data_IF_757226042733
#
_entry.id   IF_757226042733
#
_cell.length_a   1.000
_cell.length_b   1.000
_cell.length_c   1.000
_cell.angle_alpha   90.00
_cell.angle_beta   90.00
_cell.angle_gamma   90.00
#
_symmetry.space_group_name_H-M   'P 1'
#
loop_
_entity.id
_entity.type
_entity.pdbx_description
1 polymer ?
#
# COMPACT_ATOMS: atom_id res chain seq x y z
N UNK A 1 -67.23 -16.68 1.21
CA UNK A 1 -66.70 -16.90 2.80
C UNK A 1 -65.63 -17.70 2.67
N UNK A 2 -64.60 -17.30 2.97
CA UNK A 2 -63.31 -17.00 3.15
C UNK A 2 -61.80 -16.86 2.27
N UNK A 3 -61.31 -16.16 1.60
CA UNK A 3 -59.87 -17.01 1.13
C UNK A 3 -58.95 -15.32 1.27
N UNK A 4 -58.72 -15.28 2.62
CA UNK A 4 -57.65 -14.04 2.87
C UNK A 4 -55.99 -14.40 2.85
N UNK A 5 -55.75 -13.32 2.36
CA UNK A 5 -53.98 -12.87 2.21
C UNK A 5 -53.15 -13.42 1.04
N UNK A 6 -53.59 -12.45 0.02
CA UNK A 6 -52.36 -12.35 -0.66
C UNK A 6 -51.48 -11.66 -0.06
N UNK A 7 -50.20 -12.17 0.05
CA UNK A 7 -49.06 -11.37 1.20
C UNK A 7 -47.99 -11.12 -0.43
N UNK A 8 -48.60 -9.60 -0.73
CA UNK A 8 -47.86 -8.55 -1.89
C UNK A 8 -46.29 -9.00 -1.33
N UNK A 9 -45.63 -9.48 -1.72
CA UNK A 9 -44.20 -9.49 -1.81
C UNK A 9 -43.63 -8.62 -2.28
N UNK A 10 -44.14 -7.43 -1.38
CA UNK A 10 -43.24 -5.77 -1.47
C UNK A 10 -42.02 -5.77 -1.44
N UNK A 11 -41.11 -5.31 -2.36
CA UNK A 11 -40.32 -4.22 -2.18
C UNK A 11 -38.68 -4.27 -1.63
N UNK A 12 -38.52 -5.52 -1.54
CA UNK A 12 -37.02 -5.91 -1.69
C UNK A 12 -35.95 -6.16 -2.83
N UNK A 13 -36.22 -4.17 -3.08
CA UNK A 13 -35.44 -3.60 -4.07
C UNK A 13 -33.82 -4.28 -3.52
N UNK A 14 -33.57 -4.80 -3.89
CA UNK A 14 -31.95 -5.74 -2.96
C UNK A 14 -31.18 -4.34 -4.33
N UNK A 15 -30.77 -3.41 -3.62
CA UNK A 15 -30.12 -2.61 -4.08
C UNK A 15 -28.49 -3.18 -4.22
N UNK A 16 -27.75 -3.79 -5.44
CA UNK A 16 -26.65 -4.40 -5.15
C UNK A 16 -25.48 -3.59 -4.35
N UNK A 17 -24.88 -4.78 -3.52
CA UNK A 17 -24.37 -3.59 -2.85
C UNK A 17 -23.07 -3.12 -2.88
N UNK A 18 -23.03 -2.25 -2.50
CA UNK A 18 -22.25 -0.60 -3.29
C UNK A 18 -20.51 -1.36 -2.83
N UNK A 19 -19.67 -0.97 -3.27
CA UNK A 19 -18.24 -1.31 -3.46
C UNK A 19 -17.66 0.13 -2.64
N UNK A 20 -16.62 -0.41 -1.84
CA UNK A 20 -16.29 0.79 -1.01
C UNK A 20 -15.15 0.64 -1.22
N UNK A 21 -14.45 0.20 -2.04
CA UNK A 21 -12.87 0.00 -3.13
C UNK A 21 -12.39 1.23 -3.14
N UNK A 22 -13.17 2.74 -3.31
CA UNK A 22 -12.57 3.73 -3.91
C UNK A 22 -12.72 4.63 -2.36
N UNK A 23 -13.51 4.37 -1.66
CA UNK A 23 -13.42 5.06 0.03
C UNK A 23 -12.47 4.26 0.79
N UNK A 24 -12.18 3.39 0.42
CA UNK A 24 -10.90 2.21 1.23
C UNK A 24 -9.38 2.94 0.50
N UNK A 25 -9.20 2.92 -0.52
CA UNK A 25 -8.47 3.30 -1.31
C UNK A 25 -7.89 4.88 -0.84
N UNK A 26 -8.98 5.59 -0.72
CA UNK A 26 -9.09 7.23 -0.61
C UNK A 26 -8.38 7.25 0.08
N UNK A 27 -9.21 6.49 1.75
CA UNK A 27 -9.00 6.58 3.14
C UNK A 27 -7.17 6.38 3.51
N UNK A 28 -7.00 5.17 3.00
CA UNK A 28 -5.82 4.51 3.15
C UNK A 28 -4.61 5.32 2.38
N UNK A 29 -4.97 5.51 1.09
CA UNK A 29 -4.06 6.95 0.64
C UNK A 29 -3.63 8.07 1.23
N UNK A 30 -4.90 8.90 1.38
CA UNK A 30 -5.12 9.97 2.39
C UNK A 30 -4.19 9.78 3.49
N UNK A 31 -4.18 9.14 4.62
CA UNK A 31 -3.10 8.64 5.65
C UNK A 31 -1.74 8.17 5.47
N UNK A 32 -1.82 7.68 3.96
CA UNK A 32 -0.58 7.75 3.48
C UNK A 32 0.40 9.34 3.65
N UNK A 33 -0.29 10.23 2.70
CA UNK A 33 -0.52 11.67 2.03
C UNK A 33 0.30 11.75 4.05
N UNK A 34 -0.86 11.71 5.28
CA UNK A 34 -0.40 12.63 6.13
C UNK A 34 0.63 12.11 6.86
N UNK A 35 0.63 10.97 6.75
CA UNK A 35 2.32 10.10 7.33
C UNK A 35 3.17 10.73 6.78
N UNK A 36 3.54 11.11 5.58
CA UNK A 36 4.33 11.83 4.08
C UNK A 36 4.52 13.10 5.04
N UNK A 37 3.81 13.76 4.91
CA UNK A 37 3.82 14.99 5.23
C UNK A 37 4.29 15.17 6.53
N UNK A 38 4.25 14.51 7.40
CA UNK A 38 4.37 15.16 8.79
C UNK A 38 5.80 14.43 9.54
N UNK A 39 6.43 13.59 8.42
CA UNK A 39 7.51 13.11 8.60
C UNK A 39 8.25 14.22 8.55
N UNK A 40 9.81 14.19 9.41
CA UNK A 40 9.92 13.55 10.39
C UNK A 40 9.36 13.61 11.35
N UNK A 41 8.88 12.79 12.15
CA UNK A 41 8.19 13.59 14.07
C UNK A 41 8.59 13.88 14.36
N UNK A 42 8.91 15.19 15.02
CA UNK A 42 9.48 15.87 15.64
C UNK A 42 9.23 17.66 16.45
N UNK A 43 10.05 17.85 16.49
CA UNK A 43 9.60 18.90 18.13
C UNK A 43 9.10 19.99 17.25
N UNK A 44 7.11 20.08 17.53
CA UNK A 44 6.64 21.28 17.61
C UNK A 44 6.82 22.59 17.86
N UNK A 45 7.65 23.19 17.17
CA UNK A 45 8.01 24.57 17.37
C UNK A 45 7.13 25.83 16.86
N UNK A 46 6.97 26.95 17.55
CA UNK A 46 5.76 27.96 16.86
C UNK A 46 6.55 28.78 16.14
N UNK A 47 5.75 29.04 14.85
CA UNK A 47 6.63 29.82 14.33
C UNK A 47 7.13 31.52 14.78
N UNK A 48 8.47 32.13 14.03
CA UNK A 48 8.56 33.72 15.00
C UNK A 48 7.19 34.67 14.41
N UNK A 49 6.64 35.24 15.37
CA UNK A 49 5.99 36.23 16.34
C UNK A 49 5.54 37.21 14.89
N UNK A 50 6.71 37.44 14.47
CA UNK A 50 6.49 38.38 13.21
C UNK A 50 6.32 37.82 11.79
N UNK A 51 6.19 35.88 11.55
CA UNK A 51 6.71 35.55 10.89
C UNK A 51 5.33 35.74 9.61
N UNK A 52 5.10 35.96 8.33
CA UNK A 52 3.92 35.59 7.88
C UNK A 52 3.23 34.41 7.81
N UNK A 53 1.77 34.47 7.80
CA UNK A 53 0.95 33.56 7.31
C UNK A 53 2.00 32.59 6.07
N UNK A 54 1.80 31.44 5.78
CA UNK A 54 2.96 30.55 5.21
C UNK A 54 2.46 31.03 3.55
N UNK A 55 1.11 31.24 3.49
CA UNK A 55 0.17 31.27 2.25
C UNK A 55 0.61 32.68 1.70
N UNK A 56 1.15 34.02 2.57
CA UNK A 56 1.58 34.93 1.96
C UNK A 56 3.10 35.41 2.50
N UNK A 57 3.62 34.37 2.56
CA UNK A 57 5.06 34.50 2.60
C UNK A 57 5.67 34.42 1.60
N UNK A 58 6.39 35.93 1.18
CA UNK A 58 7.67 36.16 0.23
C UNK A 58 8.59 35.04 0.01
N UNK A 59 8.10 33.79 -0.81
CA UNK A 59 9.06 32.58 -0.05
C UNK A 59 10.25 32.87 -0.69
N UNK A 60 11.42 31.89 0.56
CA UNK A 60 12.71 31.39 0.23
C UNK A 60 12.60 30.89 -1.10
N UNK A 61 12.77 30.98 -2.54
CA UNK A 61 12.24 30.28 -3.95
C UNK A 61 13.50 29.29 -3.46
N UNK A 62 13.95 28.00 -2.60
CA UNK A 62 13.94 26.67 -2.52
C UNK A 62 12.79 25.84 -3.72
N UNK A 63 13.43 26.07 -4.96
CA UNK A 63 12.69 25.54 -6.13
C UNK A 63 13.17 24.10 -6.81
N UNK A 64 13.42 23.38 -5.85
CA UNK A 64 13.72 21.82 -7.13
C UNK A 64 12.55 21.27 -7.64
N UNK A 65 12.56 21.65 -8.85
CA UNK A 65 11.94 21.21 -9.92
C UNK A 65 11.12 19.46 -9.42
N UNK A 66 12.02 18.46 -9.04
CA UNK A 66 12.01 17.96 -8.52
C UNK A 66 10.96 17.53 -7.46
N UNK A 67 11.27 18.77 -6.24
CA UNK A 67 9.96 18.41 -5.49
C UNK A 67 8.22 19.13 -5.45
N UNK A 68 8.38 19.38 -6.66
CA UNK A 68 6.83 19.91 -7.53
C UNK A 68 6.18 18.87 -8.44
N UNK A 69 7.09 18.22 -8.77
CA UNK A 69 7.06 16.99 -9.63
C UNK A 69 6.59 15.52 -8.66
N UNK A 70 7.13 15.68 -7.82
CA UNK A 70 6.78 14.19 -6.54
C UNK A 70 5.22 14.70 -5.98
N UNK A 71 5.15 16.41 -5.49
CA UNK A 71 4.05 16.04 -5.36
C UNK A 71 2.72 16.29 -5.97
N UNK A 72 3.24 16.52 -7.11
CA UNK A 72 1.75 16.82 -8.24
C UNK A 72 1.14 14.78 -8.70
N UNK A 73 2.82 13.96 -8.45
CA UNK A 73 2.54 12.62 -8.63
C UNK A 73 1.48 12.41 -7.37
N UNK A 74 2.38 12.29 -6.23
CA UNK A 74 1.97 11.70 -5.18
C UNK A 74 0.42 12.28 -4.90
N UNK A 75 -0.01 13.14 -5.12
CA UNK A 75 -1.48 13.56 -5.10
C UNK A 75 -2.81 12.89 -6.19
N UNK A 76 -2.24 12.65 -7.07
CA UNK A 76 -2.95 12.25 -8.54
C UNK A 76 -3.49 10.69 -7.62
N UNK A 77 -3.06 9.92 -6.93
CA UNK A 77 -4.17 8.72 -7.26
C UNK A 77 -5.34 8.81 -6.21
N UNK A 78 -4.86 10.41 -4.89
CA UNK A 78 -5.95 10.60 -3.92
C UNK A 78 -6.85 11.48 -4.90
N UNK A 79 -6.76 12.26 -6.03
CA UNK A 79 -7.63 12.79 -6.18
C UNK A 79 -8.19 11.83 -7.36
N UNK A 80 -7.72 10.65 -7.73
CA UNK A 80 -8.44 9.73 -8.94
C UNK A 80 -8.93 9.15 -8.06
N UNK A 81 -9.01 8.82 -6.49
CA UNK A 81 -10.01 7.79 -5.86
C UNK A 81 -11.08 8.52 -4.96
N UNK A 82 -10.84 9.67 -5.17
CA UNK A 82 -11.77 10.63 -4.41
C UNK A 82 -13.20 10.96 -5.55
N UNK A 83 -12.35 11.17 -6.80
CA UNK A 83 -13.69 11.06 -7.97
C UNK A 83 -14.22 9.96 -7.97
N UNK A 84 -13.67 8.80 -7.84
CA UNK A 84 -14.31 7.37 -8.34
C UNK A 84 -15.45 7.27 -7.31
N UNK A 85 -15.43 7.52 -6.21
CA UNK A 85 -16.66 7.11 -5.21
C UNK A 85 -17.88 7.87 -5.52
N UNK A 86 -18.36 8.76 -6.09
CA UNK A 86 -19.84 9.33 -6.19
C UNK A 86 -20.10 8.78 -7.45
N UNK A 87 -21.16 7.85 -7.41
CA UNK A 87 -21.58 6.99 -8.38
C UNK A 87 -22.26 7.99 -9.67
N UNK A 88 -22.70 8.57 -9.27
CA UNK A 88 -23.78 9.20 -10.40
C UNK A 88 -23.25 11.08 -10.59
N UNK A 89 -21.75 11.22 -10.13
CA UNK A 89 -21.44 12.54 -10.07
C UNK A 89 -21.77 13.01 -11.95
N UNK A 90 -21.85 14.19 -12.00
CA UNK A 90 -21.09 14.49 -13.62
C UNK A 90 -19.62 14.54 -13.15
N UNK A 91 -19.01 14.80 -14.32
CA UNK A 91 -17.27 14.77 -14.76
C UNK A 91 -17.08 16.18 -13.48
N UNK A 92 -17.66 17.04 -14.01
CA UNK A 92 -16.92 18.42 -13.56
C UNK A 92 -17.45 18.16 -11.67
N UNK A 93 -18.22 17.56 -11.40
CA UNK A 93 -18.50 17.42 -10.22
C UNK A 93 -17.57 16.40 -9.33
N UNK A 94 -17.05 15.30 -10.58
CA UNK A 94 -16.25 14.43 -9.55
C UNK A 94 -14.73 15.23 -9.71
N UNK A 95 -14.25 15.85 -11.06
CA UNK A 95 -13.06 16.75 -10.93
C UNK A 95 -13.17 17.77 -9.54
N UNK A 96 -14.54 18.53 -9.35
CA UNK A 96 -14.46 19.22 -8.42
C UNK A 96 -14.01 18.32 -6.93
N UNK A 97 -14.45 17.32 -6.69
CA UNK A 97 -14.03 16.84 -5.52
C UNK A 97 -12.97 16.35 -5.17
N UNK A 98 -12.17 15.68 -6.28
CA UNK A 98 -10.84 15.34 -6.33
C UNK A 98 -10.01 16.50 -5.86
N UNK A 99 -10.24 17.71 -6.82
CA UNK A 99 -9.61 18.72 -6.72
C UNK A 99 -9.42 19.52 -5.19
N UNK A 100 -10.94 19.42 -4.64
CA UNK A 100 -11.28 20.07 -3.18
C UNK A 100 -10.52 19.21 -2.16
N UNK A 101 -10.48 18.19 -2.10
CA UNK A 101 -9.93 16.93 -1.21
C UNK A 101 -8.36 17.02 -1.29
N UNK A 102 -7.83 17.51 -2.79
CA UNK A 102 -6.28 17.29 -2.89
C UNK A 102 -6.03 18.72 -2.24
N UNK A 103 -6.50 19.84 -2.23
CA UNK A 103 -6.04 21.64 -1.64
C UNK A 103 -6.76 20.78 -0.58
N UNK A 104 -7.87 20.77 0.34
CA UNK A 104 -7.91 20.66 1.54
C UNK A 104 -6.94 20.06 2.58
N UNK A 105 -6.23 18.85 1.59
CA UNK A 105 -5.45 17.90 2.65
C UNK A 105 -4.15 18.72 2.93
N UNK A 106 -3.79 19.15 1.34
CA UNK A 106 -2.52 19.75 1.04
C UNK A 106 -2.26 20.79 2.27
N UNK A 107 -3.92 21.76 1.95
CA UNK A 107 -3.70 23.25 3.15
C UNK A 107 -3.22 22.83 4.74
N UNK A 108 -3.97 21.67 5.02
CA UNK A 108 -3.80 21.47 6.52
C UNK A 108 -2.46 20.80 6.75
N UNK A 109 -1.80 19.59 5.70
CA UNK A 109 -0.76 19.26 5.67
C UNK A 109 0.65 20.55 5.66
N UNK A 110 0.74 21.94 4.93
CA UNK A 110 1.20 22.73 4.88
C UNK A 110 1.32 23.44 6.18
N UNK A 111 0.00 23.60 6.86
CA UNK A 111 -0.50 24.48 7.97
C UNK A 111 0.25 23.93 9.29
N UNK A 112 0.12 22.74 9.41
CA UNK A 112 0.94 21.93 10.01
C UNK A 112 1.93 21.56 10.11
N UNK A 113 2.80 21.48 8.70
CA UNK A 113 4.29 21.43 8.27
C UNK A 113 5.06 23.14 9.20
N UNK A 114 4.25 24.35 9.17
CA UNK A 114 4.32 25.39 9.43
C UNK A 114 4.84 25.69 10.90
N UNK A 115 4.71 24.25 11.93
CA UNK A 115 5.22 23.69 13.05
C UNK A 115 5.87 23.03 13.16
N UNK A 116 6.98 22.35 12.23
CA UNK A 116 7.36 21.41 12.69
C UNK A 116 9.08 21.43 11.86
N UNK A 117 9.99 21.95 12.29
CA UNK A 117 11.04 21.99 11.66
C UNK A 117 11.95 20.92 11.34
N UNK A 118 12.49 20.35 10.14
CA UNK A 118 12.81 21.49 9.38
C UNK A 118 12.10 21.54 7.95
N UNK A 119 10.61 21.60 7.87
CA UNK A 119 9.90 21.81 7.37
C UNK A 119 9.22 23.16 7.26
N UNK A 120 9.54 23.26 5.32
CA UNK A 120 9.26 24.69 4.96
C UNK A 120 7.52 24.55 4.42
N UNK A 121 6.58 25.34 5.10
CA UNK A 121 5.65 25.18 4.68
C UNK A 121 5.36 25.95 3.13
N UNK A 122 4.72 25.71 1.98
CA UNK A 122 4.92 26.66 1.09
C UNK A 122 3.71 27.12 0.13
N UNK A 123 3.21 27.49 -0.48
CA UNK A 123 2.00 27.20 -1.72
C UNK A 123 2.96 27.12 -3.24
N UNK A 124 3.76 26.94 -3.14
CA UNK A 124 4.38 26.00 -4.38
C UNK A 124 3.69 24.40 -4.52
N UNK A 125 3.76 23.80 -3.15
CA UNK A 125 3.50 22.82 -2.80
C UNK A 125 1.91 22.67 -2.77
N UNK A 126 1.54 23.28 -2.13
CA UNK A 126 -0.07 23.59 -2.10
C UNK A 126 -0.89 23.26 -3.45
N UNK A 127 0.33 24.08 -4.65
CA UNK A 127 -0.20 24.65 -5.82
C UNK A 127 -0.14 23.14 -6.66
N UNK A 128 1.25 22.47 -6.86
CA UNK A 128 1.43 21.18 -7.02
C UNK A 128 0.12 19.84 -6.37
N UNK A 129 0.61 20.06 -5.79
CA UNK A 129 -0.43 18.88 -4.48
C UNK A 129 -2.49 19.10 -5.31
N UNK A 130 -2.03 20.24 -5.49
CA UNK A 130 -3.83 20.72 -5.60
C UNK A 130 -3.51 19.85 -7.33
N UNK A 131 -3.13 20.60 -8.07
CA UNK A 131 -2.81 20.26 -9.45
C UNK A 131 -3.01 18.50 -10.04
N UNK A 132 -1.84 18.18 -9.04
CA UNK A 132 -1.62 16.55 -9.34
C UNK A 132 -3.39 15.89 -9.03
N UNK A 133 -4.10 16.01 -7.47
CA UNK A 133 -4.89 16.01 -7.35
C UNK A 133 -6.41 16.21 -8.67
N UNK A 134 -6.12 17.29 -8.78
CA UNK A 134 -7.45 17.82 -10.01
C UNK A 134 -6.90 17.11 -11.46
N UNK A 135 -5.67 16.66 -11.62
CA UNK A 135 -5.30 15.65 -13.07
C UNK A 135 -6.09 13.72 -12.89
N UNK A 136 -5.79 13.16 -11.42
CA UNK A 136 -6.09 11.92 -11.51
C UNK A 136 -7.96 12.11 -11.60
N UNK A 137 -8.60 13.19 -10.87
CA UNK A 137 -9.33 13.33 -10.87
C UNK A 137 -10.19 13.33 -12.21
N UNK A 138 -9.67 14.15 -13.50
CA UNK A 138 -9.88 14.23 -14.97
C UNK A 138 -9.64 13.19 -14.98
N UNK A 139 -8.81 12.03 -15.18
CA UNK A 139 -8.55 11.11 -15.66
C UNK A 139 -9.18 9.80 -15.15
N UNK A 140 -9.85 9.82 -13.43
CA UNK A 140 -11.32 9.19 -13.36
C UNK A 140 -12.37 9.60 -13.73
N UNK A 141 -12.39 10.78 -13.98
CA UNK A 141 -14.07 10.97 -14.78
C UNK A 141 -13.83 10.87 -15.86
N UNK A 142 -12.69 10.91 -17.18
CA UNK A 142 -12.54 10.13 -18.09
C UNK A 142 -13.07 8.71 -18.39
N UNK A 143 -12.57 8.36 -17.43
CA UNK A 143 -12.87 6.65 -17.54
C UNK A 143 -14.23 6.37 -17.06
N UNK A 144 -14.36 6.95 -15.63
CA UNK A 144 -15.95 6.80 -15.69
C UNK A 144 -17.00 7.30 -17.02
N UNK A 145 -16.85 8.27 -17.57
CA UNK A 145 -17.20 8.94 -18.57
C UNK A 145 -17.73 6.95 -19.46
N UNK A 146 -16.61 6.19 -19.83
CA UNK A 146 -16.90 5.28 -20.64
C UNK A 146 -17.43 4.33 -19.92
N UNK A 147 -18.89 3.67 -20.25
CA UNK A 147 -19.45 2.94 -19.36
C UNK A 147 -19.41 1.40 -20.00
N UNK A 148 -18.57 1.14 -20.93
CA UNK A 148 -18.16 -0.11 -20.98
C UNK A 148 -16.62 -0.36 -20.61
N UNK A 149 -15.64 0.42 -20.73
CA UNK A 149 -14.50 0.14 -19.99
C UNK A 149 -15.14 -0.07 -18.13
N UNK A 150 -15.91 0.58 -17.71
CA UNK A 150 -16.75 0.41 -16.46
C UNK A 150 -17.29 -0.89 -16.21
N UNK A 151 -17.89 -1.36 -17.15
CA UNK A 151 -18.95 -2.18 -17.39
C UNK A 151 -17.86 -3.62 -17.21
N UNK A 152 -16.68 -3.52 -18.01
CA UNK A 152 -15.70 -4.49 -17.83
C UNK A 152 -14.42 -4.14 -16.66
N UNK A 153 -14.31 -3.35 -16.14
CA UNK A 153 -13.53 -3.58 -15.12
C UNK A 153 -14.57 -4.28 -13.61
N UNK A 154 -15.69 -3.85 -13.59
CA UNK A 154 -16.96 -3.87 -13.25
C UNK A 154 -16.47 -5.58 -12.75
N UNK A 155 -16.96 -6.07 -13.84
CA UNK A 155 -17.19 -7.46 -14.39
C UNK A 155 -15.64 -8.44 -14.20
N UNK A 156 -14.64 -7.51 -14.53
CA UNK A 156 -12.81 -8.64 -14.17
C UNK A 156 -13.24 -8.61 -12.63
N UNK A 157 -13.26 -7.21 -12.18
CA UNK A 157 -12.95 -7.29 -10.24
C UNK A 157 -14.20 -8.53 -9.93
N UNK A 158 -15.60 -8.56 -10.32
CA UNK A 158 -16.97 -9.51 -9.86
C UNK A 158 -16.14 -10.72 -10.00
N UNK A 159 -15.88 -10.74 -11.17
CA UNK A 159 -15.33 -12.80 -11.25
C UNK A 159 -14.14 -12.77 -10.62
N UNK A 160 -12.59 -12.35 -10.74
CA UNK A 160 -11.53 -12.59 -10.23
C UNK A 160 -11.14 -12.70 -8.62
N UNK A 161 -12.02 -11.47 -7.80
CA UNK A 161 -11.99 -11.54 -6.51
C UNK A 161 -13.70 -11.49 -5.43
N UNK A 162 -12.99 -11.72 -4.34
CA UNK A 162 -14.37 -11.25 -3.52
C UNK A 162 -14.74 -10.50 -3.45
N UNK A 163 -16.87 -10.61 -2.99
CA UNK A 163 -17.35 -9.70 -3.08
C UNK A 163 -17.91 -9.16 -2.10
N UNK A 164 -18.06 -7.77 -1.78
CA UNK A 164 -18.57 -7.10 -0.64
C UNK A 164 -17.24 -6.38 -0.08
N UNK A 165 -17.10 -5.83 1.22
CA UNK A 165 -16.78 -5.15 1.77
C UNK A 165 -15.53 -5.88 2.30
N UNK A 166 -15.32 -6.83 2.61
CA UNK A 166 -14.12 -7.81 2.94
C UNK A 166 -13.31 -7.54 1.27
N UNK A 167 -13.86 -8.04 0.58
CA UNK A 167 -12.85 -8.33 -0.64
C UNK A 167 -12.96 -6.94 -1.32
N UNK A 168 -13.08 -5.70 -1.10
CA UNK A 168 -12.77 -4.46 -1.12
C UNK A 168 -11.61 -4.01 -0.49
N UNK A 169 -12.08 -4.19 0.99
CA UNK A 169 -10.73 -3.56 1.73
C UNK A 169 -9.61 -4.66 1.62
N UNK A 170 -9.87 -6.25 1.14
CA UNK A 170 -8.40 -7.24 1.11
C UNK A 170 -7.66 -6.36 0.04
N UNK A 171 -8.81 -6.55 -1.35
CA UNK A 171 -7.52 -5.32 -2.60
C UNK A 171 -7.22 -3.91 -1.93
N UNK A 172 -7.86 -3.12 -1.09
CA UNK A 172 -6.75 -2.19 -0.88
C UNK A 172 -5.47 -2.32 -0.39
N UNK A 173 -5.90 -3.55 1.45
CA UNK A 173 -4.46 -4.16 1.43
C UNK A 173 -3.76 -4.35 0.29
N UNK A 174 -3.62 -5.01 -0.56
CA UNK A 174 -3.16 -5.52 -1.53
C UNK A 174 -2.69 -4.33 -2.22
N UNK A 175 -3.19 -3.83 -2.79
CA UNK A 175 -2.49 -2.07 -3.28
C UNK A 175 -1.82 -1.53 -2.48
N UNK A 176 -2.05 -1.16 -1.12
CA UNK A 176 -0.83 -0.84 0.23
C UNK A 176 0.32 -1.78 0.11
N UNK A 177 0.58 -2.73 -0.08
CA UNK A 177 1.36 -3.80 0.01
C UNK A 177 2.08 -3.55 -1.54
N UNK A 178 1.65 -3.43 -2.59
CA UNK A 178 1.97 -2.79 -3.59
C UNK A 178 2.84 -1.67 -3.83
N UNK A 179 2.22 -0.53 -2.89
CA UNK A 179 2.74 0.57 -3.08
C UNK A 179 3.87 0.72 -1.92
N UNK A 180 4.11 -0.33 -1.20
CA UNK A 180 5.60 -0.19 -0.51
C UNK A 180 6.51 -0.80 -1.27
N UNK A 181 6.33 -1.59 -2.40
CA UNK A 181 7.41 -2.22 -3.13
C UNK A 181 7.79 -1.14 -3.95
N UNK A 182 7.80 0.07 -4.27
CA UNK A 182 7.92 0.98 -5.26
C UNK A 182 9.25 1.67 -4.04
N UNK A 183 9.69 1.16 -2.85
CA UNK A 183 11.03 1.53 -2.24
C UNK A 183 12.17 0.48 -2.91
N UNK A 184 12.99 0.93 -3.30
CA UNK A 184 13.56 -0.43 -4.07
C UNK A 184 14.99 -0.29 -2.54
N UNK A 185 14.94 0.54 -2.07
CA UNK A 185 16.21 0.09 -0.80
C UNK A 185 15.56 -0.95 0.12
N UNK A 186 14.47 -1.29 0.33
CA UNK A 186 14.33 -2.48 1.05
C UNK A 186 14.54 -4.13 0.19
N UNK A 187 14.87 -4.79 0.40
CA UNK A 187 15.10 -5.86 0.25
C UNK A 187 13.81 -6.65 -0.94
N UNK A 188 13.85 -7.69 -1.47
CA UNK A 188 12.91 -8.26 -2.12
C UNK A 188 12.11 -9.33 -0.74
N UNK A 189 10.79 -8.62 -0.21
CA UNK A 189 9.95 -9.67 0.61
C UNK A 189 10.67 -9.71 1.73
N UNK A 190 11.76 -8.67 2.25
CA UNK A 190 11.96 -7.87 3.26
C UNK A 190 11.22 -7.01 4.17
N UNK A 191 11.37 -6.86 5.39
CA UNK A 191 10.49 -6.21 6.00
C UNK A 191 11.49 -5.19 6.80
N UNK A 192 12.59 -5.27 6.91
CA UNK A 192 13.55 -4.41 7.35
C UNK A 192 14.50 -3.84 6.72
N UNK A 193 15.34 -3.00 6.65
CA UNK A 193 16.69 -2.51 6.57
C UNK A 193 17.73 -2.95 7.40
N UNK A 194 18.82 -3.25 6.47
CA UNK A 194 20.05 -2.60 6.84
C UNK A 194 21.38 -3.41 6.67
N UNK A 195 22.31 -3.13 5.87
CA UNK A 195 23.79 -3.62 5.62
C UNK A 195 24.58 -3.51 6.79
N UNK A 196 24.16 -2.52 7.14
CA UNK A 196 25.15 -1.73 8.52
C UNK A 196 25.19 -2.47 9.62
N UNK A 197 24.29 -3.13 10.68
CA UNK A 197 23.99 -3.99 11.55
C UNK A 197 24.28 -5.41 11.27
N UNK A 198 24.38 -5.46 9.80
CA UNK A 198 24.79 -6.95 9.13
C UNK A 198 26.82 -7.02 9.61
N UNK A 199 27.36 -5.32 9.44
CA UNK A 199 28.52 -5.54 9.37
C UNK A 199 28.94 -5.64 11.36
N UNK A 200 28.23 -4.99 11.76
CA UNK A 200 28.35 -5.45 13.49
C UNK A 200 28.49 -7.00 13.87
N UNK A 201 27.63 -7.52 13.27
CA UNK A 201 27.35 -9.15 13.41
C UNK A 201 27.61 -9.98 12.64
N UNK A 202 28.48 -9.66 11.70
CA UNK A 202 29.56 -9.94 11.02
C UNK A 202 30.63 -10.35 11.64
N UNK A 203 31.04 -9.36 12.32
CA UNK A 203 32.56 -9.28 13.31
C UNK A 203 32.34 -10.45 14.36
N UNK A 204 30.78 -11.16 14.60
CA UNK A 204 31.04 -12.51 15.62
C UNK A 204 30.81 -13.74 14.39
N UNK A 205 32.05 -14.60 15.07
CA UNK A 205 32.11 -15.66 14.50
C UNK A 205 30.90 -16.78 14.26
N UNK A 206 30.58 -17.39 13.34
CA UNK A 206 29.45 -17.85 13.02
C UNK A 206 27.99 -17.22 12.60
N UNK A 207 28.31 -15.89 12.65
CA UNK A 207 27.04 -15.33 12.08
C UNK A 207 26.55 -15.23 10.70
N UNK A 208 27.04 -15.40 9.72
CA UNK A 208 26.80 -14.91 8.68
C UNK A 208 25.81 -16.24 8.34
N UNK A 209 26.06 -17.28 8.75
CA UNK A 209 25.16 -18.70 8.68
C UNK A 209 23.90 -18.42 9.20
N UNK A 210 23.98 -17.70 10.06
CA UNK A 210 22.31 -17.26 10.91
C UNK A 210 22.08 -16.38 10.48
N UNK A 211 22.52 -15.20 9.70
CA UNK A 211 22.02 -14.09 8.85
C UNK A 211 21.22 -15.18 8.34
N UNK A 212 21.87 -15.59 6.89
CA UNK A 212 21.51 -16.25 6.03
C UNK A 212 19.92 -16.69 6.12
N UNK A 213 20.26 -17.80 7.11
CA UNK A 213 18.10 -18.42 8.06
C UNK A 213 17.57 -17.61 7.99
N UNK A 214 18.10 -16.24 8.77
CA UNK A 214 16.93 -15.51 9.65
C UNK A 214 16.30 -14.51 8.42
N UNK A 215 17.00 -14.10 7.10
CA UNK A 215 17.02 -13.59 5.20
C UNK A 215 15.88 -14.53 5.00
N UNK A 216 16.78 -16.27 4.63
CA UNK A 216 15.86 -17.24 4.34
C UNK A 216 14.19 -17.13 4.98
N UNK A 217 14.35 -17.20 6.07
CA UNK A 217 13.05 -17.58 6.73
C UNK A 217 12.10 -16.27 6.91
N UNK A 218 12.83 -15.14 6.81
CA UNK A 218 11.82 -13.64 6.59
C UNK A 218 11.16 -14.00 5.00
N UNK A 219 12.45 -13.75 4.41
CA UNK A 219 11.75 -14.05 2.73
C UNK A 219 10.74 -15.23 2.04
N UNK A 220 10.92 -16.37 2.83
CA UNK A 220 9.95 -17.32 2.96
C UNK A 220 8.65 -16.87 3.27
N UNK A 221 8.43 -16.52 4.50
CA UNK A 221 7.27 -16.16 5.29
C UNK A 221 6.21 -14.82 4.60
N UNK A 222 7.47 -13.81 4.13
CA UNK A 222 6.81 -13.14 3.90
C UNK A 222 5.93 -13.46 2.19
N UNK A 223 6.51 -14.33 1.45
CA UNK A 223 6.01 -14.56 -0.22
C UNK A 223 5.11 -15.45 0.16
N UNK A 224 5.35 -16.60 0.87
CA UNK A 224 4.30 -17.54 1.64
C UNK A 224 2.76 -16.78 1.93
N UNK A 225 3.05 -15.86 2.99
CA UNK A 225 1.70 -15.04 3.47
C UNK A 225 1.22 -13.95 2.45
N UNK A 226 1.96 -13.52 1.65
CA UNK A 226 1.38 -12.53 0.20
C UNK A 226 0.65 -13.29 -0.58
N UNK A 227 1.54 -14.65 -1.21
CA UNK A 227 1.09 -15.32 -1.68
C UNK A 227 -0.50 -16.30 -1.42
N UNK A 228 -0.39 -16.50 -0.10
CA UNK A 228 -1.86 -16.86 0.79
C UNK A 228 -2.64 -15.62 0.29
N UNK A 229 -2.04 -14.42 1.08
CA UNK A 229 -3.71 -13.90 1.33
C UNK A 229 -4.11 -13.34 -0.47
N UNK A 230 -3.52 -13.02 -1.46
CA UNK A 230 -4.16 -12.96 -3.21
C UNK A 230 -4.66 -14.09 -2.98
N UNK A 231 -4.23 -14.94 -2.73
CA UNK A 231 -4.97 -16.57 -3.09
C UNK A 231 -6.73 -16.83 -2.45
N UNK A 232 -6.27 -16.05 -1.55
CA UNK A 232 -7.72 -15.70 -0.19
C UNK A 232 -8.46 -14.72 -0.97
N UNK A 233 -8.07 -13.96 -1.57
CA UNK A 233 -8.47 -12.70 -2.12
C UNK A 233 -9.51 -13.40 -3.51
N UNK A 234 -9.02 -14.44 -4.09
CA UNK A 234 -9.73 -14.84 -5.18
C UNK A 234 -10.62 -15.95 -5.36
N UNK A 235 -12.01 -15.73 -6.20
CA UNK A 235 -12.89 -16.06 -5.95
C UNK A 235 -12.96 -17.63 -6.15
N UNK A 236 -12.49 -17.83 -7.12
CA UNK A 236 -11.70 -19.12 -7.97
C UNK A 236 -10.08 -19.59 -7.69
N UNK A 237 -9.94 -20.82 -6.85
CA UNK A 237 -8.75 -21.15 -6.89
C UNK A 237 -7.94 -21.13 -7.93
N UNK A 238 -8.72 -22.05 -9.52
CA UNK A 238 -8.05 -22.26 -10.41
C UNK A 238 -6.70 -20.79 -11.02
N UNK A 239 -7.12 -20.22 -10.80
CA UNK A 239 -6.35 -18.67 -11.00
C UNK A 239 -5.21 -18.27 -9.77
N UNK A 240 -4.76 -18.99 -8.99
CA UNK A 240 -4.28 -18.88 -7.74
C UNK A 240 -2.53 -18.74 -8.61
N UNK A 241 -1.74 -19.30 -9.37
CA UNK A 241 -0.73 -19.41 -9.61
C UNK A 241 -0.59 -18.46 -10.75
N UNK A 242 -0.86 -18.05 -11.66
CA UNK A 242 -1.28 -16.50 -12.33
C UNK A 242 -0.54 -15.87 -11.79
N UNK A 243 -2.22 -15.30 -10.96
CA UNK A 243 -2.53 -13.99 -10.30
C UNK A 243 -1.33 -13.93 -9.21
N UNK A 244 -0.60 -14.99 -8.59
CA UNK A 244 0.51 -15.13 -7.78
C UNK A 244 1.92 -14.70 -8.77
N UNK A 245 1.99 -15.17 -9.89
CA UNK A 245 2.69 -14.94 -10.93
C UNK A 245 2.76 -13.48 -11.19
N UNK A 246 1.94 -13.15 -11.80
CA UNK A 246 1.63 -11.71 -11.78
C UNK A 246 1.95 -10.22 -11.02
N UNK A 247 1.57 -10.82 -9.64
CA UNK A 247 1.54 -10.50 -8.17
C UNK A 247 3.13 -10.20 -8.21
N UNK A 248 3.69 -10.97 -8.26
CA UNK A 248 5.35 -10.95 -8.03
C UNK A 248 6.05 -10.37 -9.24
N UNK A 249 5.93 -10.77 -10.64
CA UNK A 249 5.83 -10.08 -11.48
C UNK A 249 5.83 -8.27 -11.75
N UNK A 250 4.65 -7.77 -11.26
CA UNK A 250 4.15 -6.77 -11.35
C UNK A 250 5.39 -6.10 -9.43
N UNK A 251 4.88 -6.34 -8.89
CA UNK A 251 6.32 -5.83 -7.76
C UNK A 251 8.13 -5.89 -7.33
N UNK A 252 8.22 -6.81 -8.13
CA UNK A 252 9.74 -7.19 -9.14
C UNK A 252 9.56 -5.87 -10.52
N UNK A 253 8.39 -5.86 -11.38
CA UNK A 253 8.68 -4.70 -12.47
C UNK A 253 8.68 -3.18 -11.45
N UNK A 254 8.19 -2.93 -10.74
CA UNK A 254 7.83 -1.28 -9.94
C UNK A 254 8.98 -1.06 -9.18
N UNK A 255 9.47 -2.34 -8.62
CA UNK A 255 10.61 -2.17 -7.56
C UNK A 255 11.78 -1.87 -8.22
N UNK A 256 11.80 -2.59 -9.78
CA UNK A 256 13.32 -2.59 -10.65
C UNK A 256 13.22 -1.00 -11.40
N UNK A 257 11.81 -0.59 -11.31
CA UNK A 257 11.95 0.65 -12.57
C UNK A 257 12.16 1.66 -11.38
N UNK A 258 11.48 1.50 -10.06
CA UNK A 258 12.00 2.27 -8.73
C UNK A 258 13.64 2.63 -8.27
N UNK A 259 14.19 1.38 -8.75
CA UNK A 259 15.51 1.76 -8.60
C UNK A 259 16.29 1.96 -9.71
N UNK A 260 15.89 1.81 -10.93
CA UNK A 260 16.37 2.56 -11.82
C UNK A 260 16.46 4.22 -11.72
N UNK A 261 15.34 4.92 -10.92
CA UNK A 261 14.91 5.69 -11.48
C UNK A 261 15.96 6.77 -9.85
N UNK A 262 15.58 5.67 -8.64
CA UNK A 262 16.29 6.28 -7.47
C UNK A 262 17.66 5.94 -6.66
N UNK A 263 17.93 4.80 -7.14
CA UNK A 263 19.16 4.03 -6.10
C UNK A 263 20.30 4.03 -7.65
N UNK A 264 21.56 3.65 -6.88
CA UNK A 264 22.90 3.75 -7.63
C UNK A 264 23.00 2.33 -7.78
N UNK A 265 24.03 1.47 -8.58
CA UNK A 265 23.74 0.60 -9.13
C UNK A 265 23.97 -0.84 -8.40
N UNK A 266 24.44 -0.51 -7.41
CA UNK A 266 25.05 -1.15 -5.81
C UNK A 266 23.66 -1.76 -5.48
N UNK A 267 22.45 -1.30 -5.57
CA UNK A 267 20.93 -2.03 -4.45
C UNK A 267 20.82 -3.75 -5.27
N UNK A 268 21.10 -3.34 -6.28
CA UNK A 268 20.94 -4.29 -7.27
C UNK A 268 21.50 -6.04 -6.26
N UNK A 269 22.59 -5.60 -5.65
CA UNK A 269 23.70 -6.53 -4.87
C UNK A 269 22.56 -7.28 -3.77
N UNK A 270 21.60 -6.14 -2.96
CA UNK A 270 20.88 -6.19 -1.49
C UNK A 270 19.47 -7.62 -2.16
N UNK A 271 19.46 -7.50 -3.72
CA UNK A 271 17.95 -8.07 -3.87
C UNK A 271 18.42 -9.78 -4.07
N UNK A 272 19.34 -10.12 -4.94
CA UNK A 272 20.12 -11.31 -4.77
C UNK A 272 20.59 -12.10 -3.75
N UNK A 273 20.42 -11.74 -2.62
CA UNK A 273 21.50 -12.39 -1.12
C UNK A 273 21.24 -13.86 -1.36
N UNK A 274 21.96 -14.93 -0.95
CA UNK A 274 21.91 -16.43 -0.48
C UNK A 274 20.91 -16.23 -0.12
N UNK A 275 20.19 -15.58 1.12
CA UNK A 275 19.32 -15.70 2.64
C UNK A 275 18.33 -15.34 1.58
N UNK A 276 17.81 -14.49 0.75
CA UNK A 276 16.77 -14.09 -0.07
C UNK A 276 15.82 -14.90 -0.93
N UNK A 277 17.10 -15.26 -2.02
CA UNK A 277 17.22 -16.62 -3.17
C UNK A 277 16.60 -17.77 -2.58
N UNK A 278 17.47 -18.30 -1.24
CA UNK A 278 16.76 -19.43 -0.57
C UNK A 278 15.49 -19.29 -0.12
N UNK A 279 15.16 -18.00 0.56
CA UNK A 279 14.03 -18.07 1.06
C UNK A 279 12.77 -17.48 -0.06
N UNK A 280 13.05 -17.36 -1.26
CA UNK A 280 11.92 -17.04 -2.59
C UNK A 280 11.61 -18.28 -2.99
N UNK A 281 12.61 -19.17 -2.94
CA UNK A 281 12.61 -20.62 -3.47
C UNK A 281 11.70 -21.41 -2.80
N UNK A 282 12.12 -21.53 -1.14
CA UNK A 282 11.41 -22.48 -0.45
C UNK A 282 10.02 -21.67 -0.01
N UNK A 283 9.47 -20.39 -0.07
CA UNK A 283 8.52 -19.61 0.57
C UNK A 283 7.66 -20.12 -1.20
N UNK A 284 8.20 -20.68 -2.40
CA UNK A 284 7.14 -20.29 -3.64
C UNK A 284 7.18 -22.05 -3.55
N UNK A 285 7.64 -23.50 -2.95
CA UNK A 285 7.42 -24.45 -3.01
C UNK A 285 6.63 -24.45 -1.80
N UNK A 286 6.42 -23.41 -0.51
CA UNK A 286 5.66 -24.05 0.67
C UNK A 286 3.95 -23.14 0.00
N UNK A 287 3.92 -22.52 -0.71
CA UNK A 287 3.36 -21.67 -1.26
C UNK A 287 2.29 -22.41 -2.74
N UNK A 288 2.98 -23.52 -3.28
CA UNK A 288 2.97 -24.06 -4.31
C UNK A 288 1.90 -25.74 -3.31
N UNK A 289 2.36 -26.19 -1.92
CA UNK A 289 1.72 -26.81 -1.31
C UNK A 289 0.67 -26.44 -0.60
N UNK A 290 0.74 -24.97 -0.36
CA UNK A 290 -0.53 -24.96 0.56
C UNK A 290 -1.61 -24.10 0.15
N UNK A 291 -1.42 -23.77 -1.34
CA UNK A 291 -2.59 -24.07 -2.16
C UNK A 291 -3.63 -24.97 -2.58
N UNK A 292 -2.65 -26.16 -2.03
CA UNK A 292 -3.84 -27.13 -2.27
C UNK A 292 -4.46 -27.11 -0.77
N UNK A 293 -4.40 -26.47 0.00
CA UNK A 293 -5.03 -27.20 1.61
C UNK A 293 -6.49 -26.40 1.68
N UNK A 294 -7.45 -26.96 2.56
CA UNK A 294 -8.52 -26.74 2.99
C UNK A 294 -8.49 -25.09 2.97
N UNK A 295 -9.31 -24.05 2.93
CA UNK A 295 -9.90 -22.61 2.85
C UNK A 295 -8.90 -22.10 4.41
N UNK A 296 -9.37 -22.99 6.04
CA UNK A 296 -9.29 -22.89 7.06
C UNK A 296 -7.77 -22.95 7.46
N UNK A 297 -7.06 -24.07 6.75
CA UNK A 297 -5.62 -23.67 6.82
C UNK A 297 -5.00 -23.16 6.32
N UNK A 298 -5.29 -22.37 5.00
CA UNK A 298 -4.78 -21.26 4.53
C UNK A 298 -4.54 -19.94 5.02
N UNK A 299 -6.09 -20.18 5.93
CA UNK A 299 -6.14 -18.67 6.52
C UNK A 299 -5.13 -18.75 7.80
N UNK A 300 -5.00 -19.85 8.31
CA UNK A 300 -4.13 -20.30 9.28
C UNK A 300 -2.76 -20.10 9.20
N UNK A 301 -2.10 -20.10 7.87
CA UNK A 301 -1.35 -20.31 7.54
C UNK A 301 -0.99 -19.43 7.20
N UNK A 302 -1.60 -18.98 6.57
CA UNK A 302 -1.58 -17.31 6.27
C UNK A 302 -0.94 -15.81 7.25
N UNK A 303 -1.74 -16.34 8.12
CA UNK A 303 -1.80 -14.97 9.25
C UNK A 303 -0.20 -15.23 10.19
N UNK A 304 0.04 -16.79 10.62
CA UNK A 304 1.23 -17.33 11.08
C UNK A 304 2.10 -17.16 9.86
N UNK A 305 2.09 -16.81 8.96
CA UNK A 305 3.11 -16.48 7.96
C UNK A 305 4.05 -14.94 7.75
N UNK A 306 2.63 -14.41 7.95
CA UNK A 306 2.88 -12.76 7.89
C UNK A 306 3.08 -12.09 9.03
N UNK A 307 2.57 -13.10 10.65
CA UNK A 307 2.94 -12.60 11.96
C UNK A 307 4.70 -13.08 12.11
N UNK A 308 4.68 -14.58 11.37
CA UNK A 308 6.61 -14.94 11.85
C UNK A 308 7.03 -13.93 10.84
N UNK A 309 6.95 -13.29 9.69
CA UNK A 309 7.83 -12.32 8.86
C UNK A 309 7.99 -10.88 9.67
N UNK A 310 7.14 -10.66 10.27
CA UNK A 310 7.26 -9.45 11.12
C UNK A 310 8.35 -9.50 12.44
N UNK A 311 7.88 -11.15 13.07
CA UNK A 311 8.63 -11.32 14.64
C UNK A 311 9.87 -11.94 14.23
N UNK A 312 10.56 -12.18 13.17
CA UNK A 312 12.06 -12.99 12.48
C UNK A 312 12.69 -11.61 12.97
N UNK A 313 12.45 -10.56 12.09
CA UNK A 313 13.64 -9.12 12.39
C UNK A 313 13.37 -8.80 13.76
N UNK A 314 12.77 -8.99 14.93
CA UNK A 314 12.13 -8.44 16.19
C UNK A 314 13.66 -9.43 16.69
N UNK A 315 13.82 -10.49 16.75
CA UNK A 315 14.76 -11.78 17.58
C UNK A 315 15.84 -11.50 16.80
N UNK A 316 16.41 -10.34 16.02
CA UNK A 316 17.67 -9.99 15.55
C UNK A 316 17.83 -8.47 16.15
N UNK A 317 17.46 -8.30 17.61
CA UNK A 317 17.47 -7.34 18.14
C UNK A 317 18.29 -5.58 18.12
N UNK A 318 19.12 -5.96 17.33
CA UNK A 318 19.97 -5.23 16.63
C UNK A 318 19.95 -4.63 15.65
N UNK A 319 18.71 -5.28 14.84
CA UNK A 319 17.87 -4.77 13.51
C UNK A 319 16.52 -3.68 13.52
N UNK A 320 16.27 -3.35 15.04
CA UNK A 320 14.90 -2.41 14.88
C UNK A 320 15.53 -0.99 15.29
N UNK A 321 17.19 -0.75 15.12
CA UNK A 321 17.33 0.15 15.70
C UNK A 321 18.13 1.49 14.30
N UNK A 322 17.97 -0.34 13.02
CA UNK A 322 18.91 0.43 11.62
C UNK A 322 18.04 1.45 11.04
N UNK A 323 18.37 2.33 10.92
CA UNK A 323 17.83 3.62 9.22
C UNK A 323 18.39 2.91 8.54
N UNK A 324 17.66 3.57 7.66
CA UNK A 324 17.72 3.05 5.84
C UNK A 324 19.03 4.02 5.76
N UNK A 325 20.23 3.83 4.98
CA UNK A 325 21.10 4.01 4.59
C UNK A 325 20.67 5.11 3.19
N UNK A 326 20.48 6.65 3.40
CA UNK A 326 20.07 7.49 2.57
C UNK A 326 21.17 7.55 1.84
N UNK A 327 22.55 7.52 1.63
CA UNK A 327 23.72 7.31 0.76
C UNK A 327 23.15 6.55 -0.26
N UNK A 328 22.47 5.48 -0.15
CA UNK A 328 22.13 4.87 -1.71
C UNK A 328 21.49 5.23 -2.45
N UNK A 329 20.87 6.73 -1.95
CA UNK A 329 19.58 7.38 -3.03
C UNK A 329 20.75 8.25 -3.92
N UNK A 330 20.66 8.45 -5.04
CA UNK A 330 21.09 9.11 -5.78
C UNK A 330 20.75 10.66 -5.83
N UNK A 331 19.46 11.07 -4.99
CA UNK A 331 18.94 12.11 -4.77
C UNK A 331 18.56 12.80 -3.83
N UNK A 332 19.74 14.02 -3.32
CA UNK A 332 20.15 14.50 -2.66
C UNK A 332 18.39 15.70 -1.91
N UNK A 333 17.58 14.87 -1.43
CA UNK A 333 16.45 15.60 -1.00
C UNK A 333 15.55 14.31 0.31
N UNK A 334 14.46 15.37 0.88
CA UNK A 334 13.82 15.18 1.89
C UNK A 334 12.43 14.21 1.92
N UNK A 335 12.10 14.76 0.84
CA UNK A 335 10.82 13.82 0.55
C UNK A 335 11.27 12.33 0.41
N UNK A 336 12.33 11.71 -0.05
CA UNK A 336 12.77 9.96 -0.51
C UNK A 336 12.87 9.71 1.46
N UNK A 337 13.17 10.21 2.13
CA UNK A 337 13.43 10.09 3.81
C UNK A 337 11.97 9.91 4.68
N UNK A 338 10.97 10.66 3.89
CA UNK A 338 9.49 10.62 3.96
C UNK A 338 8.99 9.34 3.18
N UNK A 339 8.68 9.07 1.91
CA UNK A 339 8.79 7.83 1.04
C UNK A 339 9.26 6.56 2.24
N UNK A 340 10.69 6.74 2.28
CA UNK A 340 11.15 5.10 2.93
C UNK A 340 10.51 5.30 4.31
N UNK A 341 10.24 6.30 5.39
CA UNK A 341 9.86 6.25 6.40
C UNK A 341 8.01 5.59 6.06
N UNK A 342 7.46 5.85 5.82
CA UNK A 342 5.88 5.56 5.12
C UNK A 342 5.93 3.98 4.50
N UNK A 343 7.30 4.01 3.75
CA UNK A 343 7.38 2.40 3.18
C UNK A 343 7.42 1.57 4.34
N UNK A 344 8.69 1.61 5.02
CA UNK A 344 8.82 0.86 6.36
C UNK A 344 7.61 0.82 7.03
N UNK A 345 7.28 1.73 7.99
CA UNK A 345 5.88 1.70 8.51
C UNK A 345 4.96 0.62 7.75
N UNK A 346 4.56 1.14 6.71
CA UNK A 346 3.74 0.58 5.73
C UNK A 346 3.93 -1.12 5.81
N UNK A 347 5.17 -1.86 5.41
CA UNK A 347 5.70 -2.91 6.03
C UNK A 347 5.51 -3.51 7.07
N UNK A 348 5.57 -2.48 8.11
CA UNK A 348 5.46 -3.46 9.72
C UNK A 348 3.90 -3.39 10.06
N UNK A 349 3.25 -2.44 9.30
CA UNK A 349 1.43 -2.50 9.79
C UNK A 349 0.42 -3.57 8.72
N UNK A 350 1.42 -3.47 7.86
CA UNK A 350 0.46 -4.58 6.95
C UNK A 350 0.67 -5.38 7.17
N UNK A 351 1.43 -6.93 7.74
CA UNK A 351 1.05 -8.12 8.01
C UNK A 351 -0.32 -8.08 9.06
N UNK A 352 -0.01 -7.26 9.83
CA UNK A 352 -1.17 -7.03 11.24
C UNK A 352 -2.45 -6.59 10.78
N UNK A 353 -2.34 -5.87 9.95
CA UNK A 353 -3.61 -5.14 9.12
C UNK A 353 -4.41 -6.39 7.98
N UNK A 354 -3.60 -7.31 7.21
CA UNK A 354 -3.54 -8.54 6.78
C UNK A 354 -4.12 -9.77 7.62
N UNK A 355 -3.33 -9.77 8.79
CA UNK A 355 -4.16 -10.80 9.76
C UNK A 355 -5.55 -10.08 10.65
N UNK A 356 -5.80 -9.11 10.72
CA UNK A 356 -7.12 -8.70 10.99
C UNK A 356 -8.05 -8.56 10.24
N UNK A 357 -7.71 -8.56 8.67
CA UNK A 357 -8.23 -9.21 7.43
C UNK A 357 -8.73 -10.51 7.53
N UNK A 358 -7.79 -11.18 7.93
CA UNK A 358 -7.85 -13.12 7.69
C UNK A 358 -8.90 -13.18 9.10
N UNK A 359 -8.75 -12.73 10.30
CA UNK A 359 -10.03 -12.85 11.12
C UNK A 359 -11.35 -12.51 10.59
N UNK A 360 -11.28 -11.46 10.41
CA UNK A 360 -12.72 -11.23 9.84
C UNK A 360 -13.21 -12.21 8.51
N UNK A 361 -12.06 -12.49 7.75
CA UNK A 361 -12.93 -13.49 6.86
C UNK A 361 -13.06 -14.83 7.23
N UNK A 362 -12.24 -15.30 8.16
CA UNK A 362 -12.51 -16.49 8.79
C UNK A 362 -14.18 -16.54 9.69
N UNK A 363 -14.78 -15.54 10.43
CA UNK A 363 -15.95 -15.29 10.76
C UNK A 363 -17.01 -15.31 10.45
N UNK A 364 -16.83 -15.32 8.68
CA UNK A 364 -17.69 -15.37 8.09
C UNK A 364 -19.16 -16.99 7.70
N UNK A 365 -20.60 -17.07 7.64
CA UNK A 365 -21.39 -17.76 8.07
C UNK A 365 -20.80 -18.90 6.39
N UNK A 366 -20.64 -19.94 6.47
CA UNK A 366 -20.30 -20.87 4.64
C UNK A 366 -18.69 -20.02 4.31
N UNK A 367 -18.30 -19.97 4.89
CA UNK A 367 -16.73 -19.49 4.34
C UNK A 367 -15.76 -21.11 4.35
N UNK A 368 -15.82 -21.14 3.07
CA UNK A 368 -14.88 -22.82 3.28
C UNK A 368 -15.33 -24.10 2.47
N UNK A 369 -17.03 -24.20 2.67
CA UNK A 369 -17.93 -24.98 1.89
C UNK A 369 -17.60 -24.46 0.49
N UNK A 370 -17.60 -26.08 -0.08
CA UNK A 370 -17.28 -26.29 -1.69
C UNK A 370 -18.30 -25.38 -2.46
N UNK A 371 -17.74 -24.10 -3.38
CA UNK A 371 -18.69 -23.12 -3.69
C UNK A 371 -19.12 -23.86 -4.98
N UNK A 372 -20.79 -24.54 -4.47
CA UNK A 372 -21.81 -24.26 -4.88
C UNK A 372 -22.81 -24.57 -4.01
N UNK A 373 -23.38 -23.62 -4.33
CA UNK A 373 -24.81 -23.18 -3.87
C UNK A 373 -25.22 -21.78 -3.95
N UNK A 374 -25.39 -20.99 -5.07
CA UNK A 374 -25.60 -19.70 -5.35
C UNK A 374 -25.57 -19.33 -6.51
#
# INVERSE_FOLDING_TARGET
MNDPAGWDASGAVHGRPRSLLPHALAGIYALAIVYASLQPFGDVLAPPPDAPFWLFSPGRLRWPRYDVIANFIAYLPLGAFVALIPRRASPARRIALGAMAGLALSFAMESLQAWIPPRDANVIDLASNTLGALAGAAVAAALARRPDARARLTAWRRGLFLRGALGDIGLALLALWLAAQLNPAIPLFAITFDPATERLVAEVPGSDSASIVIEAAESAFQLLGVGLFLTLLLRHRRHAGVAVLLLIGTALLLKGVAALLLLKPAAWEGWLRPGVSIGAAAGALALLAAIALPRPAMIALCGVALLTSLLTPVLASDVLDARAPLTLFSWRYGHLLNFNGLTHTVLLLWPVAAAGWLFALSGRPAWGAPGDSD
#
